data_IF_252681748676
#
_entry.id   IF_252681748676
#
_cell.length_a   1.000
_cell.length_b   1.000
_cell.length_c   1.000
_cell.angle_alpha   90.00
_cell.angle_beta   90.00
_cell.angle_gamma   90.00
#
_symmetry.space_group_name_H-M   'P 1'
#
loop_
_entity.id
_entity.type
_entity.pdbx_description
1 polymer ?
#
# COMPACT_ATOMS: atom_id res chain seq x y z
N UNK A 1 29.71 -24.67 -5.72
CA UNK A 1 28.58 -23.57 -6.19
C UNK A 1 27.41 -24.30 -5.16
N UNK A 2 27.51 -22.86 -4.98
CA UNK A 2 26.03 -22.71 -3.81
C UNK A 2 24.66 -21.97 -5.29
N UNK A 3 23.97 -23.09 -5.25
CA UNK A 3 22.71 -22.25 -6.34
C UNK A 3 22.28 -21.33 -5.30
N UNK A 4 21.77 -20.00 -5.40
CA UNK A 4 21.02 -19.26 -4.87
C UNK A 4 19.73 -19.55 -4.70
N UNK A 5 19.21 -19.89 -3.73
CA UNK A 5 17.80 -20.38 -3.43
C UNK A 5 16.84 -19.37 -3.92
N UNK A 6 16.15 -19.56 -5.05
CA UNK A 6 15.02 -18.53 -5.29
C UNK A 6 14.16 -19.00 -3.98
N UNK A 7 14.28 -17.29 -3.54
CA UNK A 7 13.21 -17.79 -2.43
C UNK A 7 11.94 -17.07 -2.82
N UNK A 8 10.87 -18.35 -2.79
CA UNK A 8 9.73 -17.85 -3.36
C UNK A 8 8.81 -16.42 -3.47
N UNK A 9 9.04 -16.00 -4.68
CA UNK A 9 8.44 -14.43 -4.68
C UNK A 9 6.98 -14.83 -4.63
N UNK A 10 6.59 -14.22 -3.59
CA UNK A 10 5.48 -14.15 -2.38
C UNK A 10 4.30 -13.86 -3.84
N UNK A 11 3.25 -14.65 -4.03
CA UNK A 11 2.39 -14.60 -4.69
C UNK A 11 1.49 -12.89 -4.49
N UNK A 12 2.19 -12.18 -5.92
CA UNK A 12 1.84 -10.61 -6.10
C UNK A 12 0.63 -11.03 -5.78
N UNK A 13 -0.08 -9.58 -5.11
CA UNK A 13 -1.72 -9.80 -4.93
C UNK A 13 -2.33 -8.42 -5.81
N UNK A 14 -3.61 -9.29 -6.84
CA UNK A 14 -3.76 -8.90 -8.10
C UNK A 14 -4.43 -7.70 -7.24
N UNK A 15 -4.34 -6.52 -7.43
CA UNK A 15 -5.18 -4.96 -6.74
C UNK A 15 -6.12 -4.90 -7.82
N UNK A 16 -7.40 -4.21 -7.49
CA UNK A 16 -8.29 -4.01 -8.82
C UNK A 16 -7.89 -2.17 -9.23
N UNK A 17 -7.64 -2.12 -10.69
CA UNK A 17 -7.28 -0.86 -10.96
C UNK A 17 -5.60 -0.36 -10.56
N UNK A 18 -4.92 -1.56 -10.47
CA UNK A 18 -3.70 -1.53 -9.97
C UNK A 18 -2.98 -1.39 -11.39
N UNK A 19 -2.21 -0.05 -11.53
CA UNK A 19 -1.66 0.43 -13.18
C UNK A 19 -0.40 0.95 -13.03
N UNK A 20 0.87 0.05 -13.31
CA UNK A 20 2.39 0.32 -13.45
C UNK A 20 2.84 0.45 -11.79
N UNK A 21 2.55 -0.06 -10.82
CA UNK A 21 2.55 -0.04 -9.65
C UNK A 21 1.97 1.00 -9.02
N UNK A 22 0.97 1.31 -9.22
CA UNK A 22 0.24 2.66 -8.42
C UNK A 22 -1.40 1.96 -8.26
N UNK A 23 -1.96 1.73 -7.50
CA UNK A 23 -3.00 1.73 -7.22
C UNK A 23 -4.21 3.03 -6.86
N UNK A 24 -5.60 3.44 -7.55
CA UNK A 24 -6.02 4.50 -7.16
C UNK A 24 -7.16 4.02 -6.77
N UNK A 25 -7.20 4.38 -5.34
CA UNK A 25 -8.40 4.10 -4.23
C UNK A 25 -9.38 5.10 -4.06
N UNK A 26 -10.71 5.02 -4.99
CA UNK A 26 -11.66 6.06 -4.76
C UNK A 26 -12.45 6.59 -3.30
N UNK A 27 -12.71 7.95 -3.63
CA UNK A 27 -13.83 7.89 -2.14
C UNK A 27 -14.95 7.23 -2.01
N UNK A 28 -15.04 6.81 -0.87
CA UNK A 28 -16.07 5.83 -0.38
C UNK A 28 -16.41 4.49 -1.33
N UNK A 29 -15.88 4.16 -2.41
CA UNK A 29 -16.23 2.99 -3.34
C UNK A 29 -14.86 1.87 -2.46
N UNK A 30 -15.73 0.94 -2.09
CA UNK A 30 -15.05 -0.74 -1.16
C UNK A 30 -14.69 -1.35 -2.73
N UNK A 31 -13.56 -2.16 -2.80
CA UNK A 31 -12.38 -2.59 -3.36
C UNK A 31 -12.78 -4.05 -2.56
N UNK A 32 -12.55 -4.79 -3.34
CA UNK A 32 -12.38 -6.35 -2.90
C UNK A 32 -10.87 -6.53 -3.37
N UNK A 33 -10.03 -7.49 -3.08
CA UNK A 33 -9.18 -8.29 -2.60
C UNK A 33 -9.12 -9.30 -2.74
N UNK A 34 -8.44 -10.66 -3.17
CA UNK A 34 -8.50 -11.56 -2.50
C UNK A 34 -7.13 -12.25 -2.51
N UNK A 35 -6.68 -12.35 -1.37
CA UNK A 35 -5.60 -13.25 -0.77
C UNK A 35 -5.03 -14.32 0.12
N UNK A 36 -4.31 -15.45 -0.01
CA UNK A 36 -4.11 -16.37 0.97
C UNK A 36 -5.96 -17.10 1.24
N UNK A 37 -6.79 -17.20 -0.12
CA UNK A 37 -8.14 -17.31 -0.19
C UNK A 37 -9.07 -16.89 0.73
N UNK A 38 -8.80 -15.97 1.19
CA UNK A 38 -9.76 -14.51 1.73
C UNK A 38 -9.86 -13.34 0.96
N UNK A 39 -10.95 -12.80 1.24
CA UNK A 39 -11.39 -11.50 0.65
C UNK A 39 -11.26 -10.35 1.68
N UNK A 40 -10.98 -9.67 1.85
CA UNK A 40 -10.07 -8.64 1.87
C UNK A 40 -10.96 -7.09 0.97
N UNK A 41 -11.94 -6.14 2.20
CA UNK A 41 -12.38 -5.22 1.60
C UNK A 41 -11.61 -3.84 2.26
N UNK A 42 -11.29 -3.21 1.22
CA UNK A 42 -10.62 -1.91 0.98
C UNK A 42 -11.59 -1.11 0.82
N UNK A 43 -11.59 0.33 2.10
CA UNK A 43 -12.23 1.84 1.74
C UNK A 43 -11.40 2.77 1.68
N UNK A 44 -11.57 3.63 0.84
CA UNK A 44 -10.87 5.22 1.39
C UNK A 44 -11.87 6.25 1.39
N UNK A 45 -11.69 6.81 2.76
CA UNK A 45 -12.60 7.96 2.68
C UNK A 45 -11.16 9.41 3.41
N UNK A 46 -11.69 10.18 2.89
CA UNK A 46 -10.94 11.72 2.35
C UNK A 46 -11.67 12.91 3.70
N UNK A 47 -10.90 13.51 4.05
CA UNK A 47 -11.52 14.46 5.14
C UNK A 47 -10.75 15.75 4.56
N UNK A 48 -11.76 16.91 4.68
CA UNK A 48 -11.35 18.02 4.04
C UNK A 48 -11.01 18.89 5.02
N UNK A 49 -11.08 18.70 6.44
CA UNK A 49 -11.59 19.75 7.54
C UNK A 49 -10.95 19.22 8.59
N UNK A 50 -9.98 19.41 9.93
CA UNK A 50 -9.52 20.74 9.44
C UNK A 50 -7.74 21.11 8.45
N UNK A 51 -7.92 20.09 8.09
CA UNK A 51 -6.65 19.56 6.89
C UNK A 51 -6.76 18.51 5.87
N UNK A 52 -6.38 18.71 4.89
CA UNK A 52 -6.76 16.87 3.83
C UNK A 52 -6.13 16.27 4.16
N UNK A 53 -6.53 15.32 4.52
CA UNK A 53 -6.07 13.52 4.87
C UNK A 53 -6.71 12.52 5.27
N UNK A 54 -6.25 11.33 4.21
CA UNK A 54 -6.89 10.39 3.70
C UNK A 54 -7.31 9.15 5.34
N UNK A 55 -8.04 8.38 4.75
CA UNK A 55 -8.24 7.24 5.87
C UNK A 55 -8.16 5.74 5.15
N UNK A 56 -7.66 5.09 5.37
CA UNK A 56 -7.56 3.68 4.68
C UNK A 56 -8.38 2.62 5.34
N UNK A 57 -9.50 2.02 5.10
CA UNK A 57 -9.89 0.76 6.37
C UNK A 57 -9.70 -0.73 5.70
N UNK A 58 -9.01 -1.48 6.10
CA UNK A 58 -9.24 -2.63 5.81
C UNK A 58 -9.15 -4.23 6.26
N UNK A 59 -10.67 -4.31 6.23
CA UNK A 59 -11.30 -5.46 6.39
C UNK A 59 -11.08 -6.73 5.94
N UNK A 60 -10.94 -8.06 6.22
CA UNK A 60 -11.18 -9.45 6.29
C UNK A 60 -12.46 -10.04 6.64
N UNK A 61 -12.82 -10.69 6.14
CA UNK A 61 -14.05 -11.91 6.48
C UNK A 61 -13.75 -12.33 8.08
N UNK A 62 -13.04 -12.92 8.03
CA UNK A 62 -12.63 -13.71 9.46
C UNK A 62 -11.87 -12.86 10.89
N UNK A 63 -11.76 -11.21 10.37
CA UNK A 63 -10.88 -10.66 11.14
C UNK A 63 -11.01 -9.28 11.39
N UNK A 64 -10.20 -8.65 12.74
CA UNK A 64 -10.63 -7.34 13.08
C UNK A 64 -9.87 -6.42 11.73
N UNK A 65 -11.18 -5.37 11.24
CA UNK A 65 -10.49 -4.82 9.91
C UNK A 65 -8.78 -3.69 11.09
N UNK A 66 -8.33 -3.61 9.97
CA UNK A 66 -7.19 -1.90 10.03
C UNK A 66 -7.48 -0.83 9.94
N UNK A 67 -7.05 0.03 10.37
CA UNK A 67 -7.56 1.51 9.77
C UNK A 67 -6.28 2.31 9.66
N UNK A 68 -6.17 3.14 9.00
CA UNK A 68 -5.22 3.88 8.81
C UNK A 68 -5.28 5.20 8.61
N UNK A 69 -5.44 6.18 9.71
CA UNK A 69 -6.14 7.29 9.77
C UNK A 69 -5.06 8.39 9.68
N UNK A 70 -5.62 9.78 9.34
CA UNK A 70 -4.68 11.02 9.70
C UNK A 70 -3.76 10.90 7.98
N UNK A 71 -3.94 9.62 7.11
CA UNK A 71 -2.72 9.77 5.66
C UNK A 71 -2.53 10.87 5.30
N UNK A 72 -1.58 11.03 5.20
CA UNK A 72 -0.32 12.15 3.93
C UNK A 72 0.12 11.96 2.91
N UNK A 73 0.78 12.20 2.03
CA UNK A 73 1.70 11.94 0.88
C UNK A 73 2.91 11.47 1.48
N UNK A 74 3.35 10.59 1.58
CA UNK A 74 4.88 9.77 1.97
C UNK A 74 4.43 8.91 3.06
N UNK A 75 3.28 8.71 3.72
CA UNK A 75 2.94 7.75 4.54
C UNK A 75 2.56 6.25 4.39
N UNK A 76 3.11 5.23 5.07
CA UNK A 76 3.19 3.83 4.20
C UNK A 76 1.99 2.95 4.81
N UNK A 77 1.31 2.42 3.87
CA UNK A 77 -0.02 1.42 4.81
C UNK A 77 0.37 -0.20 4.37
N UNK A 78 -0.09 -0.82 5.01
CA UNK A 78 0.30 -2.56 4.45
C UNK A 78 -1.68 -3.16 4.36
N UNK A 79 -1.10 -3.45 2.92
CA UNK A 79 -2.45 -3.94 2.46
C UNK A 79 -2.51 -5.24 2.26
N UNK A 80 -2.97 -6.19 2.73
CA UNK A 80 -2.70 -8.04 2.75
C UNK A 80 -1.47 -8.11 2.56
N UNK A 81 -1.06 -7.29 3.53
CA UNK A 81 1.13 -7.71 3.22
C UNK A 81 1.87 -7.37 2.66
N UNK A 82 1.22 -6.55 1.84
CA UNK A 82 2.05 -5.55 0.48
C UNK A 82 2.16 -4.20 1.14
N UNK A 83 3.25 -3.21 1.14
CA UNK A 83 3.54 -2.03 1.60
C UNK A 83 3.58 -1.06 0.28
N UNK A 84 2.50 -0.07 0.72
CA UNK A 84 1.89 0.58 -0.25
C UNK A 84 2.32 1.99 0.36
N UNK A 85 2.99 3.17 -0.22
CA UNK A 85 3.14 4.32 0.12
C UNK A 85 1.83 5.30 -0.49
N UNK A 86 1.71 5.97 0.43
CA UNK A 86 0.36 6.94 0.06
C UNK A 86 1.34 8.22 -1.00
N UNK A 87 0.56 8.01 -2.44
CA UNK A 87 1.47 9.24 -3.46
C UNK A 87 0.72 10.36 -3.40
N UNK A 88 -0.45 10.56 -3.27
CA UNK A 88 -1.36 11.93 -3.35
C UNK A 88 -2.58 11.40 -2.28
N UNK A 89 -3.10 12.37 -2.01
CA UNK A 89 -4.48 12.69 -1.18
C UNK A 89 -5.57 13.51 -1.74
N UNK A 90 -6.16 13.21 -3.10
CA UNK A 90 -7.03 14.63 -3.55
C UNK A 90 -7.88 14.81 -2.61
N UNK A 91 -8.53 15.85 -2.06
CA UNK A 91 -9.81 16.23 -0.94
C UNK A 91 -10.73 16.34 -1.22
N UNK A 92 -11.14 15.48 -2.33
CA UNK A 92 -12.66 15.34 -3.18
C UNK A 92 -12.49 14.16 -3.59
N UNK A 93 -11.75 13.10 -4.72
CA UNK A 93 -11.82 12.17 -5.28
C UNK A 93 -11.49 10.90 -4.99
N UNK A 94 -10.28 10.85 -4.33
CA UNK A 94 -9.14 9.75 -4.51
C UNK A 94 -8.02 9.53 -3.52
N UNK A 95 -7.38 8.65 -3.16
CA UNK A 95 -6.30 8.13 -2.51
C UNK A 95 -5.66 7.59 -3.31
N UNK A 96 -4.16 7.89 -3.57
CA UNK A 96 -3.14 7.30 -4.82
C UNK A 96 -2.25 6.54 -3.81
N UNK A 97 -2.11 5.23 -3.99
CA UNK A 97 -1.11 4.50 -3.36
C UNK A 97 0.50 4.15 -4.40
N UNK A 98 1.44 3.96 -4.76
CA UNK A 98 2.40 3.18 -5.01
C UNK A 98 3.03 2.39 -4.14
N UNK A 99 3.65 1.30 -4.90
CA UNK A 99 4.27 0.03 -4.49
C UNK A 99 5.56 1.26 -3.39
N UNK A 100 5.70 0.77 -2.48
CA UNK A 100 6.80 0.57 -1.45
C UNK A 100 7.84 -0.51 -1.66
N UNK A 101 8.89 0.26 -2.26
CA UNK A 101 9.90 -1.14 -2.98
C UNK A 101 10.30 -1.66 -1.25
N UNK A 102 10.23 -2.88 -1.13
CA UNK A 102 11.12 -3.55 0.02
C UNK A 102 12.39 -3.71 -0.06
N UNK A 103 13.15 -2.46 -0.29
CA UNK A 103 14.62 -2.65 -0.83
C UNK A 103 15.03 -1.99 1.26
N UNK A 104 15.57 -2.60 1.69
CA UNK A 104 16.83 -3.07 1.38
C UNK A 104 17.60 -2.14 1.59
N UNK A 105 18.55 -1.73 2.92
CA UNK A 105 19.28 -0.79 3.42
C UNK A 105 20.32 -0.04 2.23
N UNK A 106 19.91 1.51 2.18
CA UNK A 106 21.34 2.26 1.39
C UNK A 106 22.50 1.89 2.38
N UNK A 107 22.88 0.59 1.49
CA UNK A 107 24.48 0.47 1.81
C UNK A 107 24.70 1.59 0.99
N UNK A 108 25.20 2.83 1.65
CA UNK A 108 26.09 3.81 1.00
C UNK A 108 27.83 3.08 0.98
N UNK A 109 27.84 2.37 0.04
CA UNK A 109 29.17 2.00 -0.84
C UNK A 109 29.68 2.71 -1.75
N UNK A 110 30.03 3.90 -1.71
CA UNK A 110 31.22 4.76 -2.53
C UNK A 110 31.34 6.06 -2.54
N UNK A 111 33.02 5.78 -1.79
CA UNK A 111 33.73 6.93 -2.26
C UNK A 111 34.99 7.01 -1.10
N UNK A 112 36.15 6.75 -0.87
CA UNK A 112 36.94 6.51 -1.91
C UNK A 112 37.81 7.88 -1.87
N UNK A 113 38.50 8.05 -0.62
CA UNK A 113 39.63 8.89 -0.85
C UNK A 113 40.40 8.97 0.22
N UNK A 114 41.63 9.08 0.20
CA UNK A 114 43.04 9.08 1.07
C UNK A 114 43.60 7.99 1.36
#
# INVERSE_FOLDING_TARGET
MTEPELQPERPHVKYPFEFDGRWVLRYHIPYTVEHEGRTHRIVATIFAKPSVHGRIQVSSEDGPGVEYDDLTPGDVVEITGDRWRVAEVDYRTRVVLERASTGGEEGTGAQGVG
#
